data_IF_216206217480
#
_entry.id   IF_216206217480
#
_cell.length_a   1.000
_cell.length_b   1.000
_cell.length_c   1.000
_cell.angle_alpha   90.00
_cell.angle_beta   90.00
_cell.angle_gamma   90.00
#
_symmetry.space_group_name_H-M   'P 1'
#
loop_
_entity.id
_entity.type
_entity.pdbx_description
1 polymer ?
#
# COMPACT_ATOMS: atom_id res chain seq x y z
N UNK A 1 12.00 -11.12 -6.97
CA UNK A 1 13.23 -9.95 -6.22
C UNK A 1 12.95 -9.08 -7.00
N UNK A 2 13.30 -8.89 -8.62
CA UNK A 2 13.69 -7.77 -9.38
C UNK A 2 12.24 -6.85 -9.78
N UNK A 3 10.82 -7.43 -9.48
CA UNK A 3 9.72 -6.68 -9.56
C UNK A 3 9.60 -5.87 -8.43
N UNK A 4 9.81 -6.06 -6.98
CA UNK A 4 9.96 -5.38 -5.78
C UNK A 4 10.72 -4.27 -5.73
N UNK A 5 11.91 -4.49 -6.56
CA UNK A 5 13.01 -3.19 -6.12
C UNK A 5 12.52 -2.43 -7.33
N UNK A 6 12.15 -2.67 -8.90
CA UNK A 6 11.75 -1.80 -9.70
C UNK A 6 10.54 -1.27 -9.15
N UNK A 7 9.36 -1.69 -8.14
CA UNK A 7 8.24 -0.77 -7.80
C UNK A 7 8.50 0.36 -6.84
N UNK A 8 9.94 -0.51 -6.21
CA UNK A 8 10.35 1.09 -4.72
C UNK A 8 11.48 1.91 -5.35
N UNK A 9 11.88 1.57 -6.45
CA UNK A 9 12.55 2.71 -7.64
C UNK A 9 11.84 3.93 -7.77
N UNK A 10 10.35 3.03 -8.21
CA UNK A 10 9.21 3.98 -8.92
C UNK A 10 9.35 5.06 -7.90
N UNK A 11 8.47 4.14 -6.69
CA UNK A 11 8.12 5.08 -5.91
C UNK A 11 9.37 6.53 -5.16
N UNK A 12 10.74 5.69 -5.01
CA UNK A 12 11.53 6.91 -4.66
C UNK A 12 11.70 8.17 -5.95
N UNK A 13 11.61 7.74 -6.48
CA UNK A 13 11.95 8.43 -7.73
C UNK A 13 11.02 9.40 -7.65
N UNK A 14 9.33 9.28 -7.84
CA UNK A 14 8.32 9.63 -7.83
C UNK A 14 8.01 10.95 -6.58
N UNK A 15 8.78 10.54 -5.33
CA UNK A 15 8.80 11.52 -4.49
C UNK A 15 10.10 12.62 -4.65
N UNK A 16 11.28 12.07 -5.09
CA UNK A 16 12.34 12.89 -5.46
C UNK A 16 11.72 13.82 -6.86
N UNK A 17 10.86 13.96 -7.33
CA UNK A 17 10.13 14.69 -8.22
C UNK A 17 9.80 15.37 -7.70
N UNK A 18 9.21 15.29 -6.91
CA UNK A 18 8.06 16.02 -6.07
C UNK A 18 8.42 16.80 -5.03
N UNK A 19 10.13 16.31 -4.72
CA UNK A 19 10.94 17.58 -3.60
C UNK A 19 10.32 16.45 -2.44
N UNK A 20 9.82 15.47 -2.16
CA UNK A 20 9.54 14.96 -0.78
C UNK A 20 10.59 14.06 -0.32
N UNK A 21 11.04 14.27 0.71
CA UNK A 21 11.90 13.84 1.40
C UNK A 21 11.80 11.70 1.42
N UNK A 22 12.52 11.26 1.38
CA UNK A 22 12.85 9.85 1.38
C UNK A 22 12.78 9.63 3.11
N UNK A 23 11.12 9.12 3.76
CA UNK A 23 11.32 8.83 5.10
C UNK A 23 11.63 6.67 4.72
N UNK A 24 12.57 6.44 5.52
CA UNK A 24 12.72 5.20 5.59
C UNK A 24 12.11 4.46 6.45
N UNK A 25 11.75 4.53 7.25
CA UNK A 25 10.61 4.49 8.42
C UNK A 25 9.39 4.08 8.03
N UNK A 26 9.00 4.53 6.58
CA UNK A 26 7.59 4.77 5.94
C UNK A 26 7.50 3.08 5.12
N UNK A 27 9.05 2.56 4.55
CA UNK A 27 9.08 1.56 3.82
C UNK A 27 9.21 0.26 5.10
N UNK A 28 8.28 -0.54 4.35
CA UNK A 28 7.71 -1.89 5.02
C UNK A 28 8.07 -2.91 3.72
N UNK A 29 8.78 -4.20 4.01
CA UNK A 29 9.35 -5.04 3.56
C UNK A 29 8.02 -6.09 3.64
N UNK A 30 7.09 -7.09 2.50
CA UNK A 30 6.16 -7.82 2.47
C UNK A 30 6.56 -9.08 1.66
N UNK A 31 6.16 -9.93 1.68
CA UNK A 31 6.33 -11.55 1.03
C UNK A 31 4.83 -11.26 -0.38
N UNK A 32 4.33 -10.41 -0.63
CA UNK A 32 2.80 -10.41 -1.34
C UNK A 32 2.09 -11.02 -0.73
N UNK A 33 1.70 -11.19 0.18
CA UNK A 33 0.61 -11.91 0.85
C UNK A 33 -0.29 -11.09 1.74
N UNK A 34 -1.12 -11.51 1.52
CA UNK A 34 -2.55 -10.09 2.52
C UNK A 34 -2.08 -10.56 3.99
N UNK A 35 -1.55 -11.42 4.81
CA UNK A 35 -1.18 -11.38 6.12
C UNK A 35 0.12 -10.72 6.20
N UNK A 36 1.46 -10.57 5.37
CA UNK A 36 2.26 -9.52 5.54
C UNK A 36 1.72 -8.15 5.29
N UNK A 37 0.69 -7.96 4.02
CA UNK A 37 -0.06 -6.72 3.87
C UNK A 37 -0.78 -5.87 5.41
N UNK A 38 -1.39 -6.75 5.69
CA UNK A 38 -2.05 -6.41 7.30
C UNK A 38 -1.19 -6.50 8.40
N UNK A 39 -0.10 -7.34 8.86
CA UNK A 39 1.16 -7.02 10.14
C UNK A 39 1.88 -5.52 9.63
N UNK A 40 2.87 -5.42 8.04
CA UNK A 40 2.64 -4.37 7.93
C UNK A 40 2.01 -2.71 8.36
N UNK A 41 0.31 -3.26 8.36
CA UNK A 41 -0.15 -1.76 7.89
C UNK A 41 -0.50 -1.35 9.21
N UNK A 42 -0.83 -2.67 10.14
CA UNK A 42 -1.42 -2.13 11.74
C UNK A 42 -0.06 -1.55 12.05
N UNK A 43 1.26 -2.26 12.17
CA UNK A 43 2.50 -1.62 12.53
C UNK A 43 2.61 -0.07 12.37
N UNK A 44 2.57 0.42 10.97
CA UNK A 44 2.70 1.73 10.40
C UNK A 44 1.24 2.54 11.21
N UNK A 45 0.19 2.15 11.10
CA UNK A 45 -1.10 3.09 11.35
C UNK A 45 -1.35 2.83 12.60
N UNK A 46 -1.20 1.92 13.56
CA UNK A 46 -1.46 2.39 15.28
C UNK A 46 -0.43 3.91 16.10
N UNK A 47 0.44 4.28 14.94
CA UNK A 47 0.61 5.45 15.79
C UNK A 47 0.05 6.36 15.30
N UNK A 48 -0.94 7.18 15.76
CA UNK A 48 -1.73 8.08 15.67
C UNK A 48 -0.81 9.56 14.76
N UNK A 49 0.01 9.77 15.68
CA UNK A 49 0.86 10.87 15.68
C UNK A 49 1.59 11.04 14.28
N UNK A 50 2.02 9.81 13.48
CA UNK A 50 3.38 9.78 12.92
C UNK A 50 2.69 8.61 11.54
N UNK A 51 1.54 8.33 12.07
CA UNK A 51 0.94 7.13 10.54
C UNK A 51 0.68 8.02 9.10
N UNK A 52 1.20 7.54 8.39
CA UNK A 52 0.77 7.63 6.95
C UNK A 52 -0.62 8.23 6.29
N UNK A 53 -0.60 8.91 5.93
CA UNK A 53 -2.07 9.58 5.00
C UNK A 53 -2.32 8.23 3.90
N UNK A 54 -1.10 8.25 3.03
CA UNK A 54 -1.15 7.36 1.98
C UNK A 54 -0.66 5.32 2.35
N UNK A 55 -1.13 4.72 1.74
CA UNK A 55 -0.52 3.19 1.33
C UNK A 55 0.04 3.18 -0.22
N UNK A 56 1.37 2.91 -0.74
CA UNK A 56 1.17 2.15 -1.90
C UNK A 56 1.57 0.76 -1.94
N UNK A 57 0.80 -0.20 -2.05
CA UNK A 57 0.86 -1.55 -1.67
C UNK A 57 1.78 -2.01 -3.05
N UNK A 58 2.70 -2.96 -2.67
CA UNK A 58 3.23 -3.62 -3.70
C UNK A 58 2.78 -4.86 -4.72
N UNK A 59 1.17 -5.17 -4.15
CA UNK A 59 0.61 -6.09 -5.20
C UNK A 59 -1.13 -5.73 -4.44
N UNK A 60 -2.12 -6.26 -5.30
CA UNK A 60 -3.40 -6.35 -4.82
C UNK A 60 -3.88 -7.09 -3.44
N UNK A 61 -2.64 -8.09 -3.23
CA UNK A 61 -2.92 -9.10 -2.22
C UNK A 61 -2.72 -8.83 -0.79
N UNK A 62 -1.49 -7.52 -0.74
CA UNK A 62 -1.06 -6.89 0.19
C UNK A 62 -1.90 -5.62 0.27
N UNK A 63 -2.48 -5.01 -0.34
CA UNK A 63 -3.17 -4.15 -0.07
C UNK A 63 -4.76 -4.48 0.38
N UNK A 64 -5.20 -5.75 0.37
CA UNK A 64 -6.25 -6.74 1.07
C UNK A 64 -5.83 -6.02 2.68
N UNK A 65 -4.87 -7.03 2.58
CA UNK A 65 -4.24 -6.68 4.54
C UNK A 65 -4.01 -5.69 5.05
N UNK A 66 -3.93 -4.44 4.32
CA UNK A 66 -3.96 -2.96 4.65
C UNK A 66 -5.59 -2.45 4.46
N UNK A 67 -6.75 -3.10 4.07
CA UNK A 67 -7.65 -2.64 4.01
C UNK A 67 -8.32 -3.42 5.71
N UNK A 68 -7.94 -4.50 5.57
CA UNK A 68 -8.65 -5.15 7.00
C UNK A 68 -7.60 -4.08 7.92
N UNK A 69 -6.32 -4.19 8.59
CA UNK A 69 -6.05 -3.04 9.03
C UNK A 69 -6.45 -1.76 9.56
N UNK A 70 -7.09 -1.41 8.33
CA UNK A 70 -7.65 -0.15 7.93
C UNK A 70 -8.63 -0.18 9.08
N UNK A 71 -9.86 -0.76 8.57
CA UNK A 71 -11.13 -1.54 9.38
C UNK A 71 -10.80 -1.87 10.71
N UNK A 72 -9.96 -2.36 11.19
CA UNK A 72 -9.69 -2.56 12.54
C UNK A 72 -9.31 -1.30 13.75
N UNK A 73 -8.74 -0.59 13.23
CA UNK A 73 -8.01 0.72 13.67
C UNK A 73 -9.25 1.91 13.34
N UNK A 74 -10.25 1.33 12.68
CA UNK A 74 -11.58 2.60 12.47
C UNK A 74 -10.98 3.62 11.28
N UNK A 75 -9.94 3.16 10.41
CA UNK A 75 -9.79 4.29 9.29
C UNK A 75 -10.48 4.40 8.33
N UNK A 76 -11.45 5.24 8.06
CA UNK A 76 -11.98 5.00 6.59
C UNK A 76 -11.16 5.59 5.60
N UNK A 77 -11.33 4.78 4.09
CA UNK A 77 -10.92 4.59 3.10
C UNK A 77 -11.50 4.80 2.13
N UNK A 78 -11.84 5.97 1.40
CA UNK A 78 -9.78 7.72 1.59
C UNK A 78 -10.20 7.96 2.30
N UNK A 79 -10.93 8.21 3.18
CA UNK A 79 -11.19 9.26 3.99
C UNK A 79 -10.23 9.90 4.60
N UNK A 80 -9.52 8.90 5.34
CA UNK A 80 -8.72 9.27 6.62
C UNK A 80 -7.45 8.03 6.03
N UNK A 81 -7.35 7.07 4.92
CA UNK A 81 -6.09 6.47 4.64
C UNK A 81 -6.30 6.17 3.39
N UNK A 82 -5.65 6.66 2.07
CA UNK A 82 -5.73 6.55 0.80
C UNK A 82 -4.65 4.85 0.40
N UNK A 83 -5.53 4.24 -0.31
CA UNK A 83 -4.52 2.85 -0.82
C UNK A 83 -4.26 2.98 -2.36
N UNK A 84 -3.40 2.69 -2.80
CA UNK A 84 -3.29 2.49 -4.36
C UNK A 84 -2.29 1.22 -4.37
N UNK A 85 -2.41 0.27 -5.56
CA UNK A 85 -2.13 -0.92 -5.33
C UNK A 85 -1.29 -1.21 -6.31
N UNK A 86 -0.94 -2.44 -6.86
CA UNK A 86 -0.29 -2.58 -8.29
C UNK A 86 -0.72 -3.64 -8.87
N UNK A 87 -0.86 -4.14 -9.74
CA UNK A 87 -0.82 -6.27 -10.16
C UNK A 87 -2.81 -5.91 -10.98
N UNK A 88 -3.64 -5.35 -10.10
CA UNK A 88 -4.70 -5.46 -10.53
C UNK A 88 -5.61 -6.56 -10.84
N UNK A 89 -5.41 -7.32 -9.63
CA UNK A 89 -6.32 -8.86 -9.37
C UNK A 89 -7.75 -8.32 -9.12
N UNK A 90 -8.28 -9.56 -9.81
CA UNK A 90 -9.66 -9.59 -10.36
C UNK A 90 -10.60 -8.74 -8.86
N UNK A 91 -10.16 -9.47 -7.71
CA UNK A 91 -10.87 -8.71 -6.63
C UNK A 91 -10.76 -7.51 -6.04
N UNK A 92 -10.17 -6.91 -7.29
CA UNK A 92 -9.66 -4.92 -6.38
C UNK A 92 -10.83 -4.47 -6.89
N UNK A 93 -11.52 -4.45 -7.86
CA UNK A 93 -13.32 -4.10 -8.07
C UNK A 93 -14.17 -4.27 -7.12
N UNK A 94 -14.13 -5.37 -6.33
CA UNK A 94 -14.90 -6.00 -5.35
C UNK A 94 -14.20 -5.40 -4.09
N UNK A 95 -13.16 -4.80 -3.98
CA UNK A 95 -12.64 -4.12 -2.33
C UNK A 95 -13.84 -3.18 -2.05
N UNK A 96 -14.11 -2.71 -0.48
CA UNK A 96 -14.94 -1.89 0.19
C UNK A 96 -14.26 -0.55 0.39
N UNK A 97 -13.81 0.30 -0.01
CA UNK A 97 -14.38 0.70 -1.36
C UNK A 97 -13.48 0.04 -2.08
N UNK A 98 -13.81 -0.01 -3.73
CA UNK A 98 -12.59 -0.59 -4.98
C UNK A 98 -11.32 -0.22 -4.86
N UNK A 99 -10.05 -0.76 -5.41
CA UNK A 99 -8.92 -0.44 -4.87
C UNK A 99 -8.49 0.27 -6.41
N UNK A 100 -8.07 1.51 -6.14
CA UNK A 100 -6.98 2.09 -7.32
C UNK A 100 -5.68 1.18 -7.23
N UNK A 101 -5.71 0.80 -8.36
CA UNK A 101 -4.29 -0.28 -8.52
C UNK A 101 -4.11 0.17 -10.25
N UNK A 102 -2.81 -0.15 -10.32
CA UNK A 102 -1.79 0.22 -11.07
C UNK A 102 -2.27 -1.59 -12.01
N UNK A 103 -2.84 -1.53 -13.37
CA UNK A 103 -2.99 -2.65 -14.36
C UNK A 103 -1.47 -2.84 -14.78
N UNK A 104 -0.99 -3.89 -14.89
CA UNK A 104 -0.22 -4.84 -15.00
C UNK A 104 -0.28 -5.97 -16.19
N UNK A 105 -0.21 -5.47 -17.58
CA UNK A 105 -0.90 -6.45 -18.74
C UNK A 105 0.42 -7.62 -19.01
N UNK A 106 -0.07 -8.66 -17.95
CA UNK A 106 0.81 -9.86 -18.27
C UNK A 106 -0.34 -10.74 -19.02
N UNK A 107 0.86 -11.13 -19.97
CA UNK A 107 0.30 -12.15 -20.81
C UNK A 107 0.64 -13.57 -20.50
#
# INVERSE_FOLDING_TARGET
MFCSRARLSGYMSALEEKGILHDSTLIREGDFRTQSGYEQAMSLLRDVENRPTAIFGGSGLQCMGVYEAARQLGLRIPEDLSVVGFDDIQTSEFMGPPLTTVHQPLQ
#
